data_IF_670148365238
#
_entry.id   IF_670148365238
#
_cell.length_a   1.000
_cell.length_b   1.000
_cell.length_c   1.000
_cell.angle_alpha   90.00
_cell.angle_beta   90.00
_cell.angle_gamma   90.00
#
_symmetry.space_group_name_H-M   'P 1'
#
loop_
_entity.id
_entity.type
_entity.pdbx_description
1 polymer ?
#
# COMPACT_ATOMS: atom_id res chain seq x y z
N UNK A 1 2.37 51.60 3.67
CA UNK A 1 1.71 50.47 4.72
C UNK A 1 0.53 49.45 4.19
N UNK A 2 -0.76 50.45 3.76
CA UNK A 2 -1.43 49.09 2.69
C UNK A 2 -1.39 48.11 2.35
N UNK A 3 -0.24 48.47 1.05
CA UNK A 3 0.45 47.32 0.42
C UNK A 3 0.85 46.03 1.35
N UNK A 4 1.28 46.68 2.28
CA UNK A 4 2.35 45.65 3.29
C UNK A 4 1.18 44.99 4.18
N UNK A 5 -0.10 45.51 4.49
CA UNK A 5 -1.13 44.87 5.17
C UNK A 5 -1.63 43.90 4.68
N UNK A 6 -2.21 44.02 3.10
CA UNK A 6 -2.31 43.32 2.12
C UNK A 6 -1.80 42.09 1.40
N UNK A 7 -0.42 42.15 1.06
CA UNK A 7 0.59 41.41 1.69
C UNK A 7 0.50 40.16 2.53
N UNK A 8 0.69 40.62 3.86
CA UNK A 8 0.74 39.93 4.99
C UNK A 8 -0.50 39.25 5.14
N UNK A 9 -1.91 39.70 4.29
CA UNK A 9 -2.91 38.99 4.79
C UNK A 9 -3.22 37.86 3.79
N UNK A 10 -2.54 38.03 3.09
CA UNK A 10 -2.73 37.04 1.32
C UNK A 10 -1.49 35.79 1.61
N UNK A 11 -0.60 36.11 2.31
CA UNK A 11 -0.09 35.20 3.12
C UNK A 11 -0.60 34.06 4.22
N UNK A 12 -1.07 35.32 5.50
CA UNK A 12 -1.88 34.34 5.92
C UNK A 12 -3.01 33.66 6.20
N UNK A 13 -3.98 34.31 4.37
CA UNK A 13 -4.82 33.39 4.44
C UNK A 13 -4.43 32.34 3.25
N UNK A 14 -3.35 31.97 2.55
CA UNK A 14 -2.32 31.34 1.78
C UNK A 14 -1.84 30.23 2.84
N UNK A 15 -1.37 30.79 3.91
CA UNK A 15 -1.08 29.75 5.19
C UNK A 15 -2.23 28.75 5.90
N UNK A 16 -3.38 29.46 6.38
CA UNK A 16 -4.72 28.92 6.59
C UNK A 16 -5.34 28.16 5.84
N UNK A 17 -5.28 28.36 4.54
CA UNK A 17 -5.72 27.71 3.54
C UNK A 17 -5.08 26.32 3.11
N UNK A 18 -3.30 26.29 3.16
CA UNK A 18 -3.04 25.24 3.37
C UNK A 18 -3.20 24.38 4.13
N UNK A 19 -2.78 24.99 5.69
CA UNK A 19 -3.28 23.80 6.83
C UNK A 19 -4.72 23.48 6.45
N UNK A 20 -5.61 24.42 6.39
CA UNK A 20 -7.11 23.53 5.95
C UNK A 20 -6.98 22.14 4.83
N UNK A 21 -6.46 22.59 3.58
CA UNK A 21 -6.37 21.61 3.13
C UNK A 21 -5.53 20.18 3.02
N UNK A 22 -4.26 20.42 4.05
CA UNK A 22 -3.54 19.55 4.73
C UNK A 22 -4.07 18.72 5.54
N UNK A 23 -5.45 19.23 6.63
CA UNK A 23 -6.05 18.46 7.12
C UNK A 23 -7.07 17.90 6.89
N UNK A 24 -7.95 17.90 5.70
CA UNK A 24 -9.03 17.53 4.60
C UNK A 24 -8.03 16.18 4.22
N UNK A 25 -6.97 16.45 3.63
CA UNK A 25 -6.61 15.41 3.14
C UNK A 25 -5.65 14.27 3.86
N UNK A 26 -5.21 14.67 5.00
CA UNK A 26 -5.26 13.81 5.91
C UNK A 26 -6.56 12.52 6.80
N UNK A 27 -7.23 13.08 6.25
CA UNK A 27 -8.54 12.05 6.47
C UNK A 27 -8.67 11.02 5.32
N UNK A 28 -8.47 9.38 6.05
CA UNK A 28 -8.11 8.53 4.99
C UNK A 28 -9.88 8.15 4.86
N UNK A 29 -9.62 8.34 3.45
CA UNK A 29 -11.23 7.52 2.47
C UNK A 29 -10.62 6.13 2.00
N UNK A 30 -11.90 5.46 1.23
CA UNK A 30 -11.80 5.02 0.44
C UNK A 30 -11.95 5.19 -1.08
N UNK A 31 -10.97 4.94 -1.27
CA UNK A 31 -11.38 4.93 -2.86
C UNK A 31 -11.35 3.46 -3.53
N UNK A 32 -12.37 3.42 -4.90
CA UNK A 32 -12.95 2.49 -5.59
C UNK A 32 -12.38 2.15 -6.95
N UNK A 33 -11.54 1.45 -7.34
CA UNK A 33 -10.64 1.41 -8.13
C UNK A 33 -11.50 0.17 -9.13
N UNK A 34 -11.63 0.12 -10.81
CA UNK A 34 -11.86 -0.87 -11.51
C UNK A 34 -10.39 -1.04 -12.42
N UNK A 35 -9.87 -2.79 -12.14
CA UNK A 35 -8.87 -2.80 -12.93
C UNK A 35 -9.29 -4.21 -13.45
N UNK A 36 -8.68 -4.33 -15.02
CA UNK A 36 -9.25 -5.03 -16.06
C UNK A 36 -7.74 -5.57 -16.76
N UNK A 37 -7.89 -7.03 -16.36
CA UNK A 37 -6.49 -7.52 -17.13
C UNK A 37 -7.34 -8.66 -17.78
N UNK A 38 -6.17 -8.97 -18.92
CA UNK A 38 -6.49 -10.20 -19.59
C UNK A 38 -5.14 -11.62 -19.41
N UNK A 39 -5.27 -12.40 -19.22
CA UNK A 39 -4.52 -13.97 -18.70
C UNK A 39 -5.02 -14.85 -19.56
N UNK A 40 -4.20 -15.31 -19.90
CA UNK A 40 -4.62 -16.37 -20.95
C UNK A 40 -4.41 -18.03 -19.88
N UNK A 41 -5.48 -18.59 -20.29
CA UNK A 41 -5.52 -19.50 -19.34
C UNK A 41 -6.40 -19.75 -18.10
N UNK A 42 -6.26 -18.56 -17.62
CA UNK A 42 -7.57 -18.63 -16.70
C UNK A 42 -8.76 -17.98 -16.54
N UNK A 43 -9.43 -18.68 -16.15
CA UNK A 43 -11.04 -18.49 -15.85
C UNK A 43 -11.66 -17.17 -15.69
N UNK A 44 -12.59 -16.59 -16.81
CA UNK A 44 -13.13 -15.59 -16.15
C UNK A 44 -13.65 -15.58 -14.82
N UNK A 45 -13.11 -14.43 -14.03
CA UNK A 45 -13.55 -13.87 -12.45
C UNK A 45 -13.54 -12.63 -11.98
N UNK A 46 -14.06 -12.61 -10.82
CA UNK A 46 -14.15 -10.92 -10.41
C UNK A 46 -13.27 -11.17 -9.24
N UNK A 47 -12.26 -10.07 -8.69
CA UNK A 47 -12.19 -10.62 -7.47
C UNK A 47 -11.91 -8.91 -6.75
N UNK A 48 -13.00 -8.96 -5.83
CA UNK A 48 -12.67 -7.65 -4.31
C UNK A 48 -11.59 -7.39 -3.73
N UNK A 49 -10.56 -6.64 -4.00
CA UNK A 49 -9.26 -6.75 -3.53
C UNK A 49 -9.00 -5.22 -2.40
N UNK A 50 -9.22 -5.49 -1.02
CA UNK A 50 -8.72 -4.03 -0.39
C UNK A 50 -7.34 -4.04 -0.25
N UNK A 51 -6.86 -3.05 -0.25
CA UNK A 51 -5.53 -2.25 -0.15
C UNK A 51 -4.96 -1.48 0.55
N UNK A 52 -4.24 -2.14 2.03
CA UNK A 52 -3.52 -1.02 2.79
C UNK A 52 -2.37 -0.84 2.75
N UNK A 53 -1.55 0.30 2.64
CA UNK A 53 -0.55 0.10 2.69
C UNK A 53 -0.22 1.57 3.30
N UNK A 54 1.25 1.70 3.59
CA UNK A 54 1.82 2.87 4.40
C UNK A 54 0.82 3.63 6.12
N UNK A 55 0.65 3.10 6.47
CA UNK A 55 -0.05 3.56 7.71
C UNK A 55 0.44 4.09 8.71
N UNK A 56 2.09 4.17 9.18
CA UNK A 56 2.95 4.83 9.43
C UNK A 56 2.62 4.86 10.68
N UNK A 57 2.51 3.93 11.48
CA UNK A 57 1.68 4.05 12.49
C UNK A 57 2.62 4.39 13.86
N UNK A 58 2.69 5.81 14.61
CA UNK A 58 3.53 5.68 15.71
C UNK A 58 3.19 5.03 16.66
N UNK A 59 3.81 5.22 18.02
CA UNK A 59 3.30 4.42 19.19
C UNK A 59 1.88 5.55 20.10
N UNK A 60 0.84 4.83 20.52
CA UNK A 60 0.18 5.78 21.07
C UNK A 60 -0.98 4.60 20.94
N UNK A 61 -2.28 4.56 21.79
CA UNK A 61 -3.30 3.49 22.10
C UNK A 61 -4.49 4.43 20.80
N UNK A 62 -4.72 5.72 20.81
CA UNK A 62 -5.19 6.20 20.07
C UNK A 62 -5.20 6.07 18.32
N UNK A 63 -3.74 5.72 17.95
CA UNK A 63 -3.34 5.75 16.72
C UNK A 63 -4.05 3.72 16.11
N UNK A 64 -3.37 3.26 17.31
CA UNK A 64 -3.69 2.06 17.09
C UNK A 64 -5.37 1.36 17.13
N UNK A 65 -6.38 2.16 17.62
CA UNK A 65 -7.46 1.83 17.78
C UNK A 65 -8.26 2.88 16.64
N UNK A 66 -7.89 3.87 16.06
CA UNK A 66 -8.10 4.31 14.53
C UNK A 66 -7.92 3.54 13.86
N UNK A 67 -6.29 3.27 13.80
CA UNK A 67 -6.10 1.49 12.91
C UNK A 67 -7.08 0.56 12.44
N UNK A 68 -7.34 -0.12 14.15
CA UNK A 68 -8.73 -1.03 14.08
C UNK A 68 -10.03 -0.54 13.79
N UNK A 69 -10.15 0.77 13.53
CA UNK A 69 -11.29 1.13 13.16
C UNK A 69 -11.83 0.98 11.52
N UNK A 70 -10.42 1.17 11.18
CA UNK A 70 -9.92 1.21 9.42
C UNK A 70 -10.46 -0.44 9.11
N UNK A 71 -9.44 -1.00 10.30
CA UNK A 71 -9.48 -2.51 9.10
C UNK A 71 -11.19 -3.05 9.42
N UNK A 72 -11.87 -2.48 10.62
CA UNK A 72 -12.58 -2.93 10.83
C UNK A 72 -14.06 -2.55 9.78
N UNK A 73 -13.83 -1.09 9.12
CA UNK A 73 -14.01 -0.53 7.51
C UNK A 73 -14.05 -1.40 6.24
N UNK A 74 -12.62 -2.18 6.66
CA UNK A 74 -11.90 -2.58 5.55
C UNK A 74 -13.38 -4.13 5.60
N UNK A 75 -13.06 -4.56 6.62
CA UNK A 75 -13.69 -5.79 6.49
C UNK A 75 -15.54 -5.99 6.58
N UNK A 76 -15.49 -4.55 6.80
CA UNK A 76 -17.10 -4.58 5.95
C UNK A 76 -17.57 -4.27 5.08
N UNK A 77 -16.56 -3.74 4.36
CA UNK A 77 -16.44 -3.56 2.50
C UNK A 77 -16.64 -4.81 1.88
N UNK A 78 -16.42 -6.12 3.14
CA UNK A 78 -16.33 -7.72 2.53
C UNK A 78 -15.54 -7.92 0.99
N UNK A 79 -14.22 -7.51 1.21
CA UNK A 79 -13.24 -8.34 0.10
C UNK A 79 -12.89 -9.89 0.17
N UNK A 80 -12.55 -9.87 -1.01
CA UNK A 80 -12.25 -11.29 -1.18
C UNK A 80 -11.29 -11.38 -0.62
N UNK A 81 -10.31 -11.07 -0.80
CA UNK A 81 -8.81 -10.05 -0.47
C UNK A 81 -8.50 -9.21 0.30
N UNK A 82 -7.36 -9.38 1.34
CA UNK A 82 -6.76 -8.26 1.81
C UNK A 82 -5.32 -8.07 1.88
N UNK A 83 -4.95 -7.39 1.17
CA UNK A 83 -3.31 -6.76 0.75
C UNK A 83 -2.91 -6.01 2.00
N UNK A 84 -1.53 -6.36 2.54
CA UNK A 84 -1.00 -5.27 3.19
C UNK A 84 0.61 -5.15 2.59
N UNK A 85 1.03 -3.47 2.18
CA UNK A 85 1.68 -3.44 0.98
C UNK A 85 3.16 -2.61 1.68
N UNK A 86 3.28 -2.94 3.08
CA UNK A 86 4.60 -2.47 4.06
C UNK A 86 3.99 -0.98 4.56
N UNK A 87 5.69 -0.42 5.27
CA UNK A 87 5.55 0.44 6.35
C UNK A 87 4.73 1.24 7.12
N UNK A 88 4.42 -0.22 8.02
CA UNK A 88 3.09 -0.62 9.07
C UNK A 88 3.52 1.06 10.49
N UNK A 89 4.88 0.75 10.22
CA UNK A 89 5.44 1.71 11.68
C UNK A 89 5.71 2.62 11.53
N UNK A 90 5.41 4.07 12.17
CA UNK A 90 6.24 5.29 11.85
C UNK A 90 8.32 4.89 11.96
N UNK A 91 8.84 6.15 11.67
CA UNK A 91 10.10 6.09 12.02
C UNK A 91 10.39 4.89 13.24
N UNK A 92 11.59 3.85 13.13
CA UNK A 92 11.80 3.09 13.99
C UNK A 92 12.73 4.05 14.85
N UNK A 93 13.16 4.89 14.72
CA UNK A 93 13.74 5.67 16.21
C UNK A 93 13.38 6.39 16.89
N UNK A 94 11.97 6.55 16.45
CA UNK A 94 10.81 7.48 16.79
C UNK A 94 10.10 6.60 18.32
N UNK A 95 10.10 4.75 18.17
CA UNK A 95 9.32 3.96 18.71
C UNK A 95 10.21 3.13 19.88
N UNK A 96 10.04 4.01 21.15
CA UNK A 96 10.28 3.20 22.44
C UNK A 96 10.32 2.00 22.88
N UNK A 97 8.87 0.98 22.53
CA UNK A 97 9.06 -0.21 23.06
C UNK A 97 8.73 -0.81 21.58
N UNK A 98 9.68 -1.24 20.65
CA UNK A 98 9.23 -1.95 19.08
C UNK A 98 9.06 -3.17 19.45
N UNK A 99 8.94 -4.01 20.10
CA UNK A 99 8.59 -5.60 20.06
C UNK A 99 6.96 -5.37 20.50
N UNK A 100 6.81 -4.61 21.25
CA UNK A 100 5.50 -4.60 21.88
C UNK A 100 4.49 -3.49 20.86
N UNK A 101 4.79 -2.96 20.22
CA UNK A 101 4.37 -1.97 19.11
C UNK A 101 4.27 -2.96 17.85
N UNK A 102 5.30 -3.61 17.23
CA UNK A 102 4.92 -4.23 16.48
C UNK A 102 3.99 -5.60 16.26
N UNK A 103 3.90 -6.35 18.08
CA UNK A 103 3.22 -6.78 18.09
C UNK A 103 1.64 -6.54 18.35
N UNK A 104 1.09 -5.22 18.66
CA UNK A 104 0.12 -4.20 18.23
C UNK A 104 -0.11 -4.74 17.16
N UNK A 105 0.46 -4.01 15.96
CA UNK A 105 0.56 -3.82 14.57
C UNK A 105 0.16 -5.01 14.28
N UNK A 106 0.79 -6.22 14.06
CA UNK A 106 0.81 -7.23 13.64
C UNK A 106 -0.79 -7.84 14.02
N UNK A 107 -1.20 -7.98 15.58
CA UNK A 107 -2.71 -8.63 16.09
C UNK A 107 -3.77 -7.81 15.43
N UNK A 108 -3.27 -6.45 14.97
CA UNK A 108 -4.52 -5.41 14.15
C UNK A 108 -4.79 -6.69 12.92
N UNK A 109 -3.98 -7.03 12.23
CA UNK A 109 -4.50 -7.52 10.79
C UNK A 109 -5.28 -8.41 11.10
N UNK A 110 -5.70 -9.35 12.26
CA UNK A 110 -6.38 -10.11 12.63
C UNK A 110 -7.78 -9.99 12.43
N UNK A 111 -7.93 -8.65 12.34
CA UNK A 111 -8.86 -8.31 12.91
C UNK A 111 -9.89 -7.78 11.45
N UNK A 112 -9.69 -8.46 10.29
CA UNK A 112 -9.88 -8.79 9.07
C UNK A 112 -10.41 -10.16 8.66
N UNK A 113 -9.83 -11.40 9.74
CA UNK A 113 -10.34 -12.44 9.73
C UNK A 113 -11.87 -12.71 9.64
N UNK A 114 -12.77 -13.89 8.94
CA UNK A 114 -11.62 -14.70 8.30
C UNK A 114 -11.46 -14.70 6.41
N UNK A 115 -11.23 -13.38 6.55
CA UNK A 115 -10.37 -12.81 5.19
C UNK A 115 -9.32 -13.32 4.87
N UNK A 116 -9.01 -14.19 3.76
CA UNK A 116 -7.72 -13.88 3.83
C UNK A 116 -6.75 -12.43 3.04
N UNK A 117 -5.71 -12.22 3.81
CA UNK A 117 -4.74 -11.67 3.98
C UNK A 117 -3.05 -11.83 2.86
N UNK A 118 -2.42 -10.99 2.57
CA UNK A 118 -1.08 -11.35 2.17
C UNK A 118 -0.80 -10.46 2.53
N UNK A 119 0.81 -10.57 2.62
CA UNK A 119 1.82 -9.06 3.92
C UNK A 119 2.62 -9.15 2.82
N UNK A 120 3.48 -7.75 2.87
CA UNK A 120 4.74 -7.68 2.32
C UNK A 120 5.18 -6.72 3.01
N UNK A 121 6.60 -6.84 3.69
CA UNK A 121 7.51 -5.38 4.19
C UNK A 121 7.98 -4.21 3.23
N UNK A 122 7.87 -3.42 4.23
CA UNK A 122 8.29 -1.82 3.96
C UNK A 122 9.82 -2.10 3.94
N UNK A 123 10.39 -0.53 3.93
CA UNK A 123 11.43 -0.27 4.27
C UNK A 123 11.39 0.24 5.80
N UNK A 124 10.66 0.40 6.55
CA UNK A 124 10.45 0.61 7.84
C UNK A 124 10.69 -0.49 8.58
N UNK A 125 9.74 -1.32 7.86
CA UNK A 125 10.06 -2.97 8.63
C UNK A 125 11.66 -3.52 8.76
N UNK A 126 11.90 -2.88 7.58
CA UNK A 126 13.37 -3.73 7.34
C UNK A 126 14.50 -2.81 7.52
N UNK A 127 14.09 -1.60 8.16
CA UNK A 127 15.16 -0.62 8.71
C UNK A 127 15.29 -1.21 10.51
N UNK A 128 13.96 -1.87 10.93
CA UNK A 128 13.88 -1.84 12.25
C UNK A 128 14.14 -3.61 12.32
N UNK A 129 14.65 -4.13 11.91
CA UNK A 129 15.20 -5.22 11.71
C UNK A 129 14.00 -6.34 11.19
N UNK A 130 13.90 -6.76 9.66
CA UNK A 130 13.00 -7.75 9.24
C UNK A 130 13.11 -9.25 9.80
N UNK A 131 13.62 -9.66 10.19
CA UNK A 131 13.90 -10.87 11.11
C UNK A 131 12.63 -11.02 12.18
N UNK A 132 13.00 -9.84 12.68
CA UNK A 132 12.12 -10.09 13.97
C UNK A 132 10.69 -9.70 13.10
N UNK A 133 10.50 -9.09 12.35
CA UNK A 133 9.02 -8.99 12.12
C UNK A 133 8.72 -10.46 11.57
N UNK A 134 9.28 -11.33 10.50
CA UNK A 134 8.74 -12.58 9.90
C UNK A 134 8.79 -13.21 11.24
N UNK A 135 9.54 -12.98 12.51
CA UNK A 135 9.44 -14.19 13.30
C UNK A 135 8.07 -13.84 13.89
N UNK A 136 7.75 -12.61 14.44
CA UNK A 136 6.82 -12.14 15.23
C UNK A 136 5.62 -12.54 14.09
N UNK A 137 5.42 -12.09 12.62
CA UNK A 137 4.14 -12.92 11.88
C UNK A 137 4.00 -14.00 11.94
N UNK A 138 5.31 -14.75 11.77
CA UNK A 138 4.85 -16.18 12.05
C UNK A 138 4.29 -16.61 13.43
N UNK A 139 4.54 -15.95 14.03
CA UNK A 139 4.27 -16.71 15.89
C UNK A 139 3.02 -16.11 15.91
N UNK A 140 2.23 -14.90 15.31
CA UNK A 140 1.01 -14.57 15.56
C UNK A 140 -0.01 -14.96 14.29
N UNK A 141 0.65 -16.39 13.21
CA UNK A 141 -0.36 -16.42 12.85
C UNK A 141 -0.45 -16.00 11.15
N UNK A 142 -0.11 -14.98 11.00
CA UNK A 142 0.46 -14.02 9.61
C UNK A 142 1.56 -14.33 8.69
N UNK A 143 1.16 -14.85 7.40
CA UNK A 143 2.00 -14.80 6.33
C UNK A 143 2.41 -13.81 6.02
N UNK A 144 3.91 -13.56 5.70
CA UNK A 144 4.45 -12.63 5.52
C UNK A 144 4.74 -13.07 4.04
N UNK A 145 4.74 -12.08 2.42
CA UNK A 145 5.30 -12.74 1.36
C UNK A 145 7.05 -11.83 1.21
N UNK A 146 7.37 -12.69 1.39
CA UNK A 146 9.02 -11.84 0.97
C UNK A 146 9.55 -12.81 -0.30
N UNK A 147 9.91 -12.48 -1.53
CA UNK A 147 10.57 -13.13 -2.82
C UNK A 147 10.12 -14.25 -3.15
N UNK A 148 8.60 -14.86 -2.51
CA UNK A 148 7.93 -16.09 -2.29
C UNK A 148 6.47 -15.98 -3.16
N UNK A 149 5.57 -16.92 -3.49
CA UNK A 149 4.69 -17.06 -3.84
C UNK A 149 3.79 -18.23 -2.83
N UNK A 150 2.65 -17.96 -2.43
CA UNK A 150 1.62 -18.55 -1.91
C UNK A 150 -0.08 -18.79 -2.53
N UNK A 151 -0.22 -19.65 -2.52
CA UNK A 151 -1.99 -20.16 -3.15
C UNK A 151 -2.61 -19.73 -1.64
N UNK A 152 -3.60 -18.28 -1.88
CA UNK A 152 -4.67 -18.32 -1.16
C UNK A 152 -5.68 -18.61 -1.65
N UNK A 153 -6.80 -19.24 -0.66
CA UNK A 153 -8.10 -19.58 -0.75
C UNK A 153 -9.38 -18.41 -0.85
N UNK A 154 -10.07 -17.49 -1.25
CA UNK A 154 -10.81 -16.74 -1.52
C UNK A 154 -12.24 -17.27 -1.36
N UNK A 155 -13.56 -16.66 -1.33
CA UNK A 155 -14.84 -17.05 -1.59
C UNK A 155 -15.06 -17.17 -2.79
N UNK A 156 -13.98 -16.58 -3.93
CA UNK A 156 -14.20 -16.40 -5.12
C UNK A 156 -13.37 -17.90 -6.03
N UNK A 157 -12.86 -18.29 -5.19
CA UNK A 157 -11.42 -19.26 -5.45
C UNK A 157 -10.61 -18.94 -5.15
N UNK A 158 -9.15 -20.07 -5.92
CA UNK A 158 -7.74 -19.61 -5.44
C UNK A 158 -7.31 -18.52 -6.26
N UNK A 159 -6.18 -17.95 -5.63
CA UNK A 159 -5.50 -16.80 -6.28
C UNK A 159 -4.10 -16.78 -5.55
N UNK A 160 -3.32 -16.82 -6.98
CA UNK A 160 -1.59 -16.85 -6.79
C UNK A 160 -1.14 -15.54 -5.92
N UNK A 161 -0.14 -15.38 -4.70
CA UNK A 161 -0.18 -14.11 -4.49
C UNK A 161 1.21 -14.22 -4.47
N UNK A 162 2.47 -13.14 -5.15
CA UNK A 162 3.55 -13.35 -5.30
C UNK A 162 3.84 -11.92 -4.36
N UNK A 163 4.60 -12.13 -3.11
CA UNK A 163 5.18 -11.13 -2.75
C UNK A 163 6.95 -11.05 -2.90
N UNK A 164 7.03 -9.87 -3.68
CA UNK A 164 8.32 -9.49 -3.58
C UNK A 164 9.17 -8.48 -2.66
N UNK A 165 10.49 -8.78 -2.34
CA UNK A 165 11.06 -7.83 -1.56
C UNK A 165 11.59 -6.59 -1.51
N UNK A 166 11.25 -5.45 -0.95
CA UNK A 166 11.52 -4.35 -1.08
C UNK A 166 12.47 -4.25 -1.81
N UNK A 167 12.46 -3.44 -2.95
CA UNK A 167 13.64 -2.62 -3.79
C UNK A 167 14.02 -1.87 -3.51
N UNK A 168 13.88 -0.72 -2.61
CA UNK A 168 13.89 0.44 -2.25
C UNK A 168 15.65 0.09 -0.94
N UNK A 169 15.35 -1.10 -0.43
CA UNK A 169 16.28 -1.66 0.64
C UNK A 169 17.17 -2.66 -0.13
N UNK A 170 17.07 -2.98 -0.89
CA UNK A 170 17.74 -3.89 -1.97
C UNK A 170 17.75 -5.60 -1.54
N UNK A 171 16.10 -6.12 -1.24
CA UNK A 171 15.65 -6.95 -1.29
C UNK A 171 15.42 -7.80 -1.40
N UNK A 172 14.55 -6.73 -2.40
CA UNK A 172 13.96 -7.24 -4.03
C UNK A 172 14.53 -8.91 -4.59
N UNK A 173 14.21 -9.53 -4.69
CA UNK A 173 14.31 -11.01 -5.91
C UNK A 173 13.59 -11.23 -6.39
N UNK A 174 13.48 -11.57 -7.74
CA UNK A 174 12.72 -12.18 -8.69
C UNK A 174 12.35 -13.39 -8.37
N UNK A 175 11.09 -13.83 -8.23
CA UNK A 175 10.80 -15.70 -8.22
C UNK A 175 9.66 -15.76 -9.02
N UNK A 176 9.73 -16.63 -10.15
CA UNK A 176 8.19 -17.31 -10.85
C UNK A 176 7.09 -17.83 -9.89
N UNK A 177 6.30 -17.88 -10.89
CA UNK A 177 4.83 -18.21 -9.94
C UNK A 177 5.39 -19.89 -10.66
N UNK A 178 4.80 -20.67 -9.79
CA UNK A 178 4.75 -22.05 -9.75
C UNK A 178 4.07 -22.49 -10.78
N UNK A 179 4.05 -23.87 -11.25
CA UNK A 179 3.08 -24.23 -12.25
C UNK A 179 1.56 -24.84 -11.80
N UNK A 180 1.53 -24.73 -10.46
CA UNK A 180 0.10 -24.66 -9.97
C UNK A 180 -1.03 -23.60 -9.93
N UNK A 181 -0.39 -22.74 -10.16
CA UNK A 181 -0.61 -21.40 -10.40
C UNK A 181 -1.17 -20.65 -11.74
N UNK A 182 -0.97 -21.95 -12.78
CA UNK A 182 -0.60 -21.21 -14.44
C UNK A 182 -2.11 -21.21 -14.53
N UNK A 183 -3.51 -21.76 -14.30
CA UNK A 183 -4.67 -21.32 -14.31
C UNK A 183 -5.17 -20.79 -13.18
N UNK A 184 -4.39 -20.30 -12.52
CA UNK A 184 -4.54 -18.89 -11.38
C UNK A 184 -5.06 -17.70 -11.76
N UNK A 185 -6.22 -17.05 -11.16
CA UNK A 185 -5.30 -15.62 -11.37
C UNK A 185 -4.11 -15.37 -10.28
N UNK A 186 -3.45 -13.91 -10.99
CA UNK A 186 -2.11 -13.82 -10.28
C UNK A 186 -1.96 -12.32 -10.16
N UNK A 187 -1.44 -12.13 -8.83
CA UNK A 187 -1.49 -11.04 -8.15
C UNK A 187 0.46 -10.74 -7.54
N UNK A 188 0.71 -9.73 -7.52
CA UNK A 188 2.07 -9.18 -7.15
C UNK A 188 2.14 -8.27 -6.18
N UNK A 189 2.53 -8.40 -5.44
CA UNK A 189 3.13 -7.56 -4.67
C UNK A 189 4.46 -6.83 -4.25
N UNK A 190 4.22 -5.67 -4.30
CA UNK A 190 5.96 -5.27 -3.06
C UNK A 190 5.53 -3.75 -2.72
N UNK A 191 6.74 -3.27 -1.83
CA UNK A 191 6.33 -2.33 -1.31
C UNK A 191 6.58 -0.78 -2.40
N UNK A 192 7.81 -1.30 -2.47
CA UNK A 192 8.43 -0.19 -3.40
C UNK A 192 8.03 -0.27 -5.15
N UNK A 193 7.19 0.49 -6.24
CA UNK A 193 7.31 0.55 -7.01
C UNK A 193 8.22 0.13 -7.78
N UNK A 194 9.49 0.73 -8.02
CA UNK A 194 10.40 0.45 -9.04
C UNK A 194 10.84 -0.88 -8.81
N UNK A 195 10.62 -2.51 -8.32
CA UNK A 195 10.27 -3.57 -8.34
C UNK A 195 9.38 -3.88 -9.72
N UNK A 196 8.43 -3.19 -9.57
CA UNK A 196 7.17 -3.57 -10.55
C UNK A 196 8.16 -3.56 -12.09
N UNK A 197 9.23 -2.98 -12.62
CA UNK A 197 9.66 -2.60 -13.40
C UNK A 197 11.32 -3.56 -13.99
N UNK A 198 11.21 -4.85 -13.10
CA UNK A 198 12.14 -5.99 -13.78
C UNK A 198 11.50 -6.61 -15.19
N UNK A 199 11.79 -6.52 -15.83
CA UNK A 199 11.85 -7.24 -16.89
C UNK A 199 10.79 -8.82 -16.88
N UNK A 200 11.08 -9.73 -15.91
CA UNK A 200 10.74 -10.95 -15.80
C UNK A 200 8.86 -10.19 -14.56
N UNK A 201 8.87 -9.10 -14.56
CA UNK A 201 7.74 -8.86 -13.58
C UNK A 201 6.61 -9.01 -14.19
N UNK A 202 5.58 -9.02 -14.80
CA UNK A 202 4.18 -9.30 -15.63
C UNK A 202 3.09 -9.65 -14.67
N UNK A 203 1.89 -8.57 -15.13
CA UNK A 203 0.64 -8.59 -15.27
C UNK A 203 0.43 -7.83 -13.81
N UNK A 204 -0.81 -7.99 -12.99
CA UNK A 204 -0.88 -6.92 -11.73
C UNK A 204 0.36 -6.94 -10.80
N UNK A 205 0.74 -5.71 -10.39
CA UNK A 205 1.64 -5.05 -8.83
C UNK A 205 0.91 -4.76 -8.19
N UNK A 206 0.64 -4.66 -7.53
CA UNK A 206 0.06 -3.77 -6.23
C UNK A 206 1.19 -3.50 -5.54
N UNK A 207 1.46 -2.10 -5.15
CA UNK A 207 2.53 -1.21 -4.27
C UNK A 207 1.99 -0.31 -3.87
N UNK A 208 2.73 0.14 -2.26
CA UNK A 208 2.66 1.21 -1.61
C UNK A 208 4.21 2.17 -1.97
N UNK A 209 4.69 3.26 -0.79
CA UNK A 209 5.51 3.64 -0.54
C UNK A 209 6.01 4.80 -1.02
N UNK A 210 5.26 5.58 -1.46
CA UNK A 210 5.15 6.37 -2.38
C UNK A 210 4.79 7.50 -1.86
N UNK A 211 3.70 7.18 -1.14
CA UNK A 211 2.21 8.13 -0.83
C UNK A 211 1.86 9.20 -1.62
N UNK A 212 2.15 8.72 -3.48
CA UNK A 212 1.19 9.48 -4.53
C UNK A 212 2.44 11.25 -4.51
N UNK A 213 3.66 11.14 -3.55
CA UNK A 213 4.17 12.01 -3.14
C UNK A 213 4.31 13.06 -2.17
N UNK A 214 2.89 12.44 -1.78
CA UNK A 214 2.22 13.44 -0.30
C UNK A 214 2.52 14.85 -0.48
N UNK A 215 3.02 15.38 -1.02
CA UNK A 215 2.93 17.16 -1.21
C UNK A 215 2.99 17.05 -2.58
N UNK A 216 2.02 17.38 -3.51
CA UNK A 216 2.41 17.62 -4.52
C UNK A 216 1.46 18.91 -5.14
N UNK A 217 1.75 19.23 -5.89
CA UNK A 217 1.41 21.09 -6.34
C UNK A 217 0.86 21.21 -7.37
N UNK A 218 -0.13 21.67 -7.60
CA UNK A 218 -1.05 21.83 -8.62
C UNK A 218 -0.23 22.13 -10.12
N UNK A 219 -0.28 21.69 -11.10
CA UNK A 219 0.57 21.67 -12.50
C UNK A 219 2.31 21.14 -12.24
N UNK A 220 2.53 20.91 -11.11
CA UNK A 220 4.09 20.60 -11.16
C UNK A 220 4.45 19.62 -10.35
N UNK A 221 3.41 19.09 -10.16
CA UNK A 221 3.09 17.01 -9.44
C UNK A 221 3.57 17.50 -7.94
N UNK A 222 4.77 15.69 -7.87
CA UNK A 222 4.85 16.01 -6.37
C UNK A 222 6.60 16.37 -6.27
N UNK A 223 6.69 16.96 -5.15
CA UNK A 223 8.19 17.66 -5.10
C UNK A 223 9.35 16.98 -4.90
N UNK A 224 8.73 15.10 -4.63
CA UNK A 224 9.85 14.42 -3.91
C UNK A 224 9.28 13.01 -4.07
N UNK A 225 9.64 12.28 -4.76
CA UNK A 225 9.22 10.89 -4.21
C UNK A 225 10.53 9.54 -4.25
N UNK A 226 10.20 8.81 -2.93
CA UNK A 226 11.69 8.49 -2.99
C UNK A 226 11.45 6.89 -3.50
N UNK A 227 11.78 6.93 -4.75
CA UNK A 227 11.41 5.36 -5.62
C UNK A 227 12.13 5.53 -7.40
N UNK A 228 13.26 4.77 -7.37
CA UNK A 228 13.93 4.74 -8.76
C UNK A 228 12.48 4.29 -10.06
N UNK A 229 11.16 4.02 -9.50
CA UNK A 229 10.31 3.88 -10.33
C UNK A 229 10.04 5.32 -11.28
N UNK A 230 9.56 5.02 -12.79
CA UNK A 230 9.11 5.71 -13.31
C UNK A 230 8.33 7.00 -12.70
N UNK A 231 8.23 8.17 -13.04
CA UNK A 231 7.18 9.43 -12.42
C UNK A 231 5.45 8.89 -12.86
N UNK A 232 5.43 8.29 -14.09
CA UNK A 232 3.62 7.74 -14.26
C UNK A 232 3.65 6.77 -13.36
N UNK A 233 4.06 5.92 -12.57
CA UNK A 233 3.36 5.52 -11.79
C UNK A 233 4.16 5.16 -10.08
N UNK A 234 4.01 6.25 -9.72
CA UNK A 234 4.20 7.19 -8.91
C UNK A 234 3.00 7.16 -7.93
N UNK A 235 1.66 7.09 -8.62
CA UNK A 235 0.45 6.97 -8.16
C UNK A 235 -0.33 6.41 -8.61
N UNK A 236 -1.47 5.46 -8.00
CA UNK A 236 -2.92 5.27 -9.17
C UNK A 236 -2.20 4.00 -9.99
N UNK A 237 -3.15 3.99 -10.79
CA UNK A 237 -2.75 2.53 -12.24
C UNK A 237 -2.62 2.98 -13.27
N UNK A 238 -1.02 2.52 -13.50
CA UNK A 238 -0.70 2.61 -14.83
C UNK A 238 -0.44 1.30 -15.63
N UNK A 239 -0.83 1.28 -16.87
CA UNK A 239 -1.22 -0.10 -17.43
C UNK A 239 -0.46 -0.15 -19.02
N UNK A 240 0.05 -1.54 -19.53
CA UNK A 240 1.66 -0.77 -20.55
C UNK A 240 1.45 -2.50 -21.10
N UNK A 241 0.81 -2.98 -22.15
CA UNK A 241 1.18 -4.34 -22.87
C UNK A 241 0.81 -5.20 -21.78
N UNK A 242 1.81 -6.70 -21.39
CA UNK A 242 1.18 -7.35 -20.24
C UNK A 242 1.35 -6.73 -18.76
N UNK A 243 1.63 -5.43 -18.52
CA UNK A 243 2.12 -5.06 -16.56
C UNK A 243 0.84 -4.00 -16.18
N UNK A 244 0.53 -3.92 -15.53
CA UNK A 244 -0.12 -3.27 -14.22
C UNK A 244 0.21 -3.17 -13.61
N UNK A 245 0.37 -1.68 -13.28
CA UNK A 245 0.76 -1.17 -11.68
C UNK A 245 0.29 -0.28 -11.15
N UNK A 246 -0.19 -1.00 -9.92
CA UNK A 246 -1.57 0.22 -9.36
C UNK A 246 -0.81 0.60 -7.57
N UNK A 247 -0.41 1.64 -7.55
CA UNK A 247 0.26 2.66 -6.39
C UNK A 247 -0.65 3.18 -5.29
N UNK A 248 -0.73 2.48 -4.26
CA UNK A 248 -1.63 3.34 -3.29
C UNK A 248 -1.16 4.21 -2.79
N UNK A 249 -2.21 5.71 -2.57
CA UNK A 249 -1.84 6.82 -1.82
C UNK A 249 -1.12 6.76 -0.48
N UNK A 250 -1.53 5.38 0.45
CA UNK A 250 -1.34 5.07 2.04
C UNK A 250 -2.27 5.89 2.43
N UNK A 251 -2.15 4.99 3.64
CA UNK A 251 -3.46 5.76 4.92
C UNK A 251 -2.82 6.82 5.75
N UNK A 252 -1.06 6.30 6.43
CA UNK A 252 -0.80 7.50 7.04
C UNK A 252 -0.04 8.53 6.35
N UNK A 253 0.88 9.08 7.01
CA UNK A 253 2.34 9.96 6.39
C UNK A 253 3.61 9.79 6.60
N UNK A 254 5.05 10.09 5.47
CA UNK A 254 6.17 9.51 6.46
C UNK A 254 6.73 10.85 6.31
N UNK A 255 7.60 11.15 7.45
CA UNK A 255 8.38 12.25 7.70
C UNK A 255 8.07 13.19 8.09
N UNK A 256 7.22 14.04 7.57
CA UNK A 256 6.21 15.40 7.97
C UNK A 256 4.32 14.63 8.02
N UNK A 257 3.81 14.72 8.99
CA UNK A 257 2.43 14.86 9.44
C UNK A 257 1.46 15.52 8.12
N UNK A 258 1.90 15.75 7.16
CA UNK A 258 0.93 16.98 6.26
C UNK A 258 0.86 16.09 4.76
N UNK A 259 -0.14 16.62 4.17
CA UNK A 259 -0.58 15.81 2.92
C UNK A 259 -0.89 17.58 2.10
N UNK A 260 -0.25 17.57 0.97
CA UNK A 260 -0.80 18.59 -0.14
C UNK A 260 -1.24 18.02 -1.36
N UNK A 261 -2.31 18.29 -1.88
CA UNK A 261 -2.49 17.51 -3.57
C UNK A 261 -2.56 16.49 -3.70
N UNK A 262 -2.50 15.03 -2.36
CA UNK A 262 -3.25 13.66 -2.31
C UNK A 262 -3.74 13.53 -1.17
N UNK A 263 -4.61 12.76 -1.51
CA UNK A 263 -5.57 12.08 -0.03
C UNK A 263 -5.20 11.26 0.22
N UNK A 264 -4.73 10.75 1.94
CA UNK A 264 -5.00 9.42 2.89
C UNK A 264 -5.73 8.54 1.98
N UNK A 265 -5.42 7.24 2.18
CA UNK A 265 -6.53 6.59 1.76
C UNK A 265 -6.03 4.71 1.46
N UNK A 266 -6.71 4.02 1.39
CA UNK A 266 -7.19 2.89 1.73
C UNK A 266 -7.46 2.69 -0.02
N UNK A 267 -7.43 1.19 -1.00
CA UNK A 267 -7.95 1.09 -1.74
C UNK A 267 -9.33 -0.31 -2.31
N UNK A 268 -10.38 -0.17 -2.53
CA UNK A 268 -11.00 -1.64 -2.84
C UNK A 268 -11.14 -1.60 -4.13
N UNK A 269 -10.49 -2.75 -4.63
CA UNK A 269 -9.96 -2.54 -6.68
C UNK A 269 -11.07 -3.80 -6.64
N UNK A 270 -11.78 -3.72 -7.56
CA UNK A 270 -12.85 -4.58 -8.64
C UNK A 270 -11.99 -4.73 -9.49
N UNK A 271 -10.90 -6.53 -9.26
CA UNK A 271 -10.20 -6.91 -10.29
C UNK A 271 -11.07 -7.58 -10.96
N UNK A 272 -10.90 -7.16 -12.53
CA UNK A 272 -11.90 -7.51 -13.79
C UNK A 272 -10.56 -8.73 -13.97
N UNK A 273 -10.67 -10.08 -14.32
CA UNK A 273 -9.57 -10.83 -14.81
C UNK A 273 -10.42 -11.40 -16.32
N UNK A 274 -10.05 -11.26 -17.33
CA UNK A 274 -10.67 -11.05 -19.02
C UNK A 274 -10.10 -12.69 -19.45
N UNK A 275 -10.52 -13.63 -19.98
CA UNK A 275 -9.89 -14.55 -21.05
C UNK A 275 -9.22 -13.75 -22.70
N UNK A 276 -8.03 -14.06 -22.81
CA UNK A 276 -7.73 -13.49 -23.49
C UNK A 276 -8.68 -13.95 -25.05
N UNK A 277 -9.15 -13.61 -25.61
CA UNK A 277 -9.63 -13.97 -27.42
C UNK A 277 -8.40 -14.04 -27.78
#
# INVERSE_FOLDING_TARGET
>A
MRNFFLLAMLIGCAGAYLVFASHQNLRVVQNDVVISINAPNVRETSLLIAVIGDPHLPEGKEVISAFHELLLRVKSSNPDLVVFVGDYIADPSSIADMPKHRELVINAFKLVDPIPRAVVLGNYENWSNANDWFTDFKRLGVEVLENQVAVMETKKGFVCVRGLGDKFTNRFKYVDYPRRCNSLPKLTLTHDPAGSFDPKVKGLVIAGHTHCGQVSVPFFGPLWVPTDAPPFAHCGLYQSGDRAVFVTSGVGTSILPIRFGTQSGWDLIDLNINIKG
#
